data_IF_998634980047
#
_entry.id   IF_998634980047
#
_cell.length_a   1.000
_cell.length_b   1.000
_cell.length_c   1.000
_cell.angle_alpha   90.00
_cell.angle_beta   90.00
_cell.angle_gamma   90.00
#
_symmetry.space_group_name_H-M   'P 1'
#
loop_
_entity.id
_entity.type
_entity.pdbx_description
1 polymer ?
#
# COMPACT_ATOMS: atom_id res chain seq x y z
N UNK A 1 -29.09 7.35 -11.56
CA UNK A 1 -28.15 7.81 -10.76
C UNK A 1 -27.68 6.72 -10.02
N UNK A 2 -26.48 5.73 -10.21
CA UNK A 2 -25.70 4.80 -9.52
C UNK A 2 -25.21 5.11 -8.32
N UNK A 3 -26.44 5.20 -7.60
CA UNK A 3 -26.37 5.16 -6.00
C UNK A 3 -25.28 3.81 -5.87
N UNK A 4 -24.20 3.65 -5.24
CA UNK A 4 -23.31 2.73 -5.12
C UNK A 4 -24.64 1.83 -3.65
N UNK A 5 -24.43 0.94 -3.72
CA UNK A 5 -24.86 0.34 -2.27
C UNK A 5 -24.19 0.41 -1.27
N UNK A 6 -25.32 0.97 -0.29
CA UNK A 6 -24.19 1.54 1.24
C UNK A 6 -23.62 -0.21 1.84
N UNK A 7 -23.78 -1.00 1.18
CA UNK A 7 -23.00 -2.38 1.47
C UNK A 7 -21.63 -2.40 1.33
N UNK A 8 -21.50 -1.71 -0.39
CA UNK A 8 -20.04 -1.37 -0.64
C UNK A 8 -19.43 -0.61 0.13
N UNK A 9 -20.19 0.84 1.04
CA UNK A 9 -19.47 1.73 1.33
C UNK A 9 -18.92 1.12 2.80
N UNK A 10 -19.82 0.35 3.45
CA UNK A 10 -19.38 -0.50 5.20
C UNK A 10 -18.44 -1.22 4.61
N UNK A 11 -18.21 -2.21 2.98
CA UNK A 11 -17.34 -3.36 3.08
C UNK A 11 -16.16 -2.65 2.77
N UNK A 12 -16.03 -1.71 2.37
CA UNK A 12 -14.57 -0.63 1.85
C UNK A 12 -13.98 -0.43 3.32
N UNK A 13 -14.99 0.33 4.01
CA UNK A 13 -14.51 0.65 5.35
C UNK A 13 -13.83 -0.80 6.41
N UNK A 14 -14.74 -1.78 6.20
CA UNK A 14 -13.92 -2.78 7.08
C UNK A 14 -12.61 -3.21 6.17
N UNK A 15 -12.53 -3.47 4.67
CA UNK A 15 -11.23 -3.18 4.21
C UNK A 15 -9.90 -2.62 4.36
N UNK A 16 -10.17 -1.59 4.56
CA UNK A 16 -9.12 -0.35 5.23
C UNK A 16 -9.01 -0.86 6.80
N UNK A 17 -9.74 -0.84 7.50
CA UNK A 17 -9.12 -1.69 8.78
C UNK A 17 -8.74 -2.43 8.64
N UNK A 18 -9.09 -3.83 8.07
CA UNK A 18 -8.83 -5.10 8.16
C UNK A 18 -6.87 -4.98 7.69
N UNK A 19 -6.97 -4.36 6.46
CA UNK A 19 -5.41 -4.15 5.76
C UNK A 19 -4.37 -3.39 6.68
N UNK A 20 -5.12 -2.89 7.27
CA UNK A 20 -3.49 -2.28 8.00
C UNK A 20 -2.57 -2.90 8.56
N UNK A 21 -3.07 -4.18 9.45
CA UNK A 21 -2.18 -4.94 10.22
C UNK A 21 -0.96 -5.74 8.57
N UNK A 22 -1.50 -5.76 7.45
CA UNK A 22 -0.44 -6.06 6.76
C UNK A 22 0.33 -5.01 6.20
N UNK A 23 0.20 -3.67 5.69
CA UNK A 23 1.11 -2.70 5.70
C UNK A 23 2.45 -2.72 6.43
N UNK A 24 3.67 -2.44 5.91
CA UNK A 24 4.87 -2.14 6.38
C UNK A 24 4.61 -0.59 7.40
N UNK A 25 4.65 -1.25 8.52
CA UNK A 25 5.11 0.18 9.49
C UNK A 25 6.47 0.13 10.48
N UNK A 26 7.31 1.03 11.23
CA UNK A 26 8.00 0.55 12.13
C UNK A 26 7.76 -0.22 13.27
N UNK A 27 6.34 -0.18 13.90
CA UNK A 27 6.34 -1.15 15.08
C UNK A 27 6.15 -2.59 14.68
N UNK A 28 6.00 -2.67 13.16
CA UNK A 28 5.29 -4.14 12.61
C UNK A 28 6.79 -4.74 11.88
N UNK A 29 7.84 -3.70 11.61
CA UNK A 29 8.67 -4.46 10.95
C UNK A 29 10.16 -4.61 11.69
N UNK A 30 10.33 -4.92 13.14
CA UNK A 30 11.16 -4.27 13.93
C UNK A 30 12.28 -5.44 13.97
N UNK A 31 12.17 -6.52 13.34
CA UNK A 31 12.52 -7.29 13.71
C UNK A 31 13.13 -7.60 12.10
N UNK A 32 12.54 -7.30 11.23
CA UNK A 32 12.73 -7.64 9.59
C UNK A 32 14.15 -6.70 9.47
N UNK A 33 13.78 -5.36 10.26
CA UNK A 33 14.87 -4.00 9.91
C UNK A 33 16.00 -4.64 10.62
N UNK A 34 16.39 -5.13 12.26
CA UNK A 34 17.47 -5.39 12.41
C UNK A 34 17.89 -6.54 11.74
N UNK A 35 17.09 -7.83 11.01
CA UNK A 35 17.40 -8.49 10.29
C UNK A 35 18.40 -8.52 9.18
N UNK A 36 17.64 -7.02 8.61
CA UNK A 36 18.13 -6.74 7.12
C UNK A 36 19.47 -5.84 7.67
N UNK A 37 19.58 -4.94 8.83
CA UNK A 37 20.62 -5.00 9.26
C UNK A 37 22.15 -5.34 9.16
N UNK A 38 21.50 -6.89 9.94
CA UNK A 38 22.59 -7.74 9.98
C UNK A 38 23.12 -8.20 8.73
N UNK A 39 22.11 -8.66 7.74
CA UNK A 39 22.08 -9.05 6.45
C UNK A 39 23.12 -7.96 5.62
N UNK A 40 22.82 -6.89 5.96
CA UNK A 40 23.41 -5.57 5.28
C UNK A 40 24.65 -5.72 5.41
N UNK A 41 25.56 -6.36 6.69
CA UNK A 41 26.61 -5.94 7.11
C UNK A 41 27.26 -7.31 6.45
N UNK A 42 26.61 -8.13 6.78
CA UNK A 42 27.64 -9.57 6.37
C UNK A 42 27.25 -10.72 4.22
N UNK A 43 26.26 -9.22 4.08
CA UNK A 43 26.37 -8.84 2.59
C UNK A 43 25.18 -9.99 2.11
N UNK A 44 24.73 -10.97 2.77
CA UNK A 44 23.42 -12.00 2.58
C UNK A 44 22.48 -12.95 3.49
N UNK A 45 21.68 -12.85 3.42
CA UNK A 45 20.36 -13.32 4.39
C UNK A 45 20.50 -14.93 4.72
N UNK A 46 20.58 -15.11 6.42
CA UNK A 46 20.26 -16.64 6.76
C UNK A 46 19.00 -16.85 6.12
N UNK A 47 18.60 -18.56 6.37
CA UNK A 47 17.67 -19.25 6.05
C UNK A 47 16.11 -18.76 6.52
N UNK A 48 16.60 -18.19 7.74
CA UNK A 48 15.37 -18.10 9.00
C UNK A 48 14.80 -16.23 8.56
N UNK A 49 15.71 -15.77 8.08
CA UNK A 49 15.62 -14.36 8.00
C UNK A 49 15.60 -13.98 6.48
N UNK A 50 15.82 -14.85 5.88
CA UNK A 50 15.05 -14.41 4.60
C UNK A 50 13.26 -15.27 4.62
N UNK A 51 13.07 -16.11 5.49
CA UNK A 51 11.91 -16.47 5.14
C UNK A 51 10.96 -15.73 6.38
N UNK A 52 11.19 -15.17 7.44
CA UNK A 52 10.69 -13.78 7.40
C UNK A 52 10.39 -12.77 6.45
N UNK A 53 11.46 -12.29 6.31
CA UNK A 53 11.75 -11.76 4.86
C UNK A 53 10.61 -11.45 4.09
N UNK A 54 10.31 -12.63 3.65
CA UNK A 54 9.21 -13.04 2.12
C UNK A 54 7.75 -13.04 3.09
N UNK A 55 7.79 -14.26 4.07
CA UNK A 55 6.51 -13.85 4.63
C UNK A 55 5.92 -12.23 4.99
N UNK A 56 6.78 -11.72 5.48
CA UNK A 56 6.51 -10.24 5.28
C UNK A 56 6.02 -9.22 4.29
N UNK A 57 7.09 -9.34 3.27
CA UNK A 57 7.11 -9.41 1.95
C UNK A 57 5.66 -9.80 0.98
N UNK A 58 5.41 -10.73 1.58
CA UNK A 58 4.00 -11.23 0.94
C UNK A 58 2.94 -10.73 1.48
N UNK A 59 3.12 -11.08 2.49
CA UNK A 59 1.84 -9.72 3.57
C UNK A 59 1.78 -8.48 2.67
N UNK A 60 2.40 -7.81 2.47
CA UNK A 60 2.40 -6.70 2.12
C UNK A 60 1.97 -6.52 1.00
N UNK A 61 2.46 -7.17 -0.14
CA UNK A 61 1.75 -7.72 -1.66
C UNK A 61 0.46 -7.85 -1.54
N UNK A 62 -0.12 -8.77 -0.57
CA UNK A 62 -1.58 -9.19 -0.39
C UNK A 62 -1.95 -8.26 0.04
N UNK A 63 -1.96 -7.14 1.09
CA UNK A 63 -2.26 -5.99 1.79
C UNK A 63 -2.67 -5.42 0.56
N UNK A 64 -1.61 -5.22 -0.58
CA UNK A 64 -1.02 -3.89 -1.67
C UNK A 64 -2.10 -4.05 -2.29
N UNK A 65 -2.34 -5.44 -3.32
CA UNK A 65 -3.27 -6.15 -3.66
C UNK A 65 -4.90 -6.06 -3.63
N UNK A 66 -5.49 -5.67 -2.42
CA UNK A 66 -6.66 -5.80 -1.40
C UNK A 66 -7.14 -3.99 -1.97
N UNK A 67 -6.20 -3.01 -1.79
CA UNK A 67 -6.47 -1.83 -1.70
C UNK A 67 -6.53 -1.55 -3.32
N UNK A 68 -5.77 -1.98 -4.42
CA UNK A 68 -5.78 -1.84 -5.44
C UNK A 68 -7.33 -2.54 -6.13
N UNK A 69 -7.86 -3.51 -5.24
CA UNK A 69 -9.07 -3.84 -6.23
C UNK A 69 -10.08 -2.96 -5.16
N UNK A 70 -9.85 -2.81 -4.34
CA UNK A 70 -10.80 -1.60 -3.54
C UNK A 70 -10.78 -0.21 -4.24
N UNK A 71 -9.90 0.22 -5.09
CA UNK A 71 -9.91 1.69 -5.54
C UNK A 71 -10.47 1.39 -7.29
N UNK A 72 -10.53 0.06 -7.62
CA UNK A 72 -10.87 -0.36 -8.80
C UNK A 72 -11.92 -0.71 -8.64
N UNK A 73 -12.34 -1.24 -7.71
CA UNK A 73 -13.97 -1.25 -7.46
C UNK A 73 -14.66 0.41 -7.22
N UNK A 74 -14.25 1.39 -6.81
CA UNK A 74 -14.55 2.44 -6.03
C UNK A 74 -14.34 3.56 -7.35
N UNK A 75 -13.71 3.12 -8.41
CA UNK A 75 -13.13 3.91 -9.55
C UNK A 75 -14.30 4.16 -10.77
N UNK A 76 -15.42 3.39 -10.83
CA UNK A 76 -16.26 3.78 -11.82
C UNK A 76 -17.41 4.60 -10.81
N UNK A 77 -17.00 5.04 -9.69
CA UNK A 77 -18.40 5.90 -9.00
C UNK A 77 -17.52 7.43 -8.01
N UNK A 78 -16.37 7.26 -8.63
CA UNK A 78 -15.85 8.48 -8.21
C UNK A 78 -16.60 9.95 -9.28
N UNK A 79 -16.72 9.71 -10.24
CA UNK A 79 -17.61 10.83 -11.02
C UNK A 79 -18.85 11.53 -10.28
N UNK A 80 -19.10 10.42 -9.19
CA UNK A 80 -20.52 10.62 -8.54
C UNK A 80 -20.29 11.78 -7.21
N UNK A 81 -21.30 12.97 -7.29
CA UNK A 81 -20.68 13.79 -6.25
C UNK A 81 -20.89 12.96 -4.94
N UNK A 82 -20.92 12.10 -4.54
CA UNK A 82 -20.50 10.89 -3.23
C UNK A 82 -18.91 11.37 -2.55
N UNK A 83 -18.69 12.09 -1.91
CA UNK A 83 -17.86 12.69 -1.35
C UNK A 83 -17.19 11.49 -0.52
N UNK A 84 -17.87 10.21 0.05
CA UNK A 84 -17.74 9.06 1.07
C UNK A 84 -16.73 8.41 0.06
N UNK A 85 -17.62 8.28 -1.29
CA UNK A 85 -16.90 7.35 -2.40
C UNK A 85 -15.25 7.45 -2.44
N UNK A 86 -15.50 9.02 -2.70
CA UNK A 86 -14.24 9.97 -3.01
C UNK A 86 -12.82 9.69 -1.34
N UNK A 87 -13.59 9.87 0.01
CA UNK A 87 -12.91 9.71 0.84
C UNK A 87 -12.12 8.42 1.28
N UNK A 88 -13.06 7.26 0.66
CA UNK A 88 -12.30 6.05 0.82
C UNK A 88 -11.61 5.36 0.06
N UNK A 89 -11.34 5.90 -1.61
CA UNK A 89 -10.32 5.82 -2.73
C UNK A 89 -9.55 6.26 -2.05
N UNK A 90 -9.12 7.72 -1.67
CA UNK A 90 -8.22 8.47 -1.31
C UNK A 90 -7.40 7.72 0.22
N UNK A 91 -8.67 7.48 0.90
CA UNK A 91 -7.69 6.79 1.97
C UNK A 91 -6.66 5.12 1.60
N UNK A 92 -7.38 4.99 0.98
CA UNK A 92 -6.84 3.61 0.29
C UNK A 92 -5.43 3.88 -0.71
N UNK A 93 -5.74 4.94 -1.31
CA UNK A 93 -4.46 5.48 -2.20
C UNK A 93 -3.32 6.03 -1.10
N UNK A 94 -3.44 6.52 -0.11
CA UNK A 94 -2.46 7.10 0.70
C UNK A 94 -2.72 6.37 1.67
N UNK A 95 -2.87 5.19 1.76
CA UNK A 95 -2.32 3.57 2.59
C UNK A 95 -1.43 3.35 1.60
N UNK A 96 -1.78 2.83 0.59
CA UNK A 96 -0.44 2.73 -0.99
C UNK A 96 0.55 3.57 -0.73
N UNK A 97 0.43 4.37 -1.15
CA UNK A 97 1.63 5.83 -0.93
C UNK A 97 2.36 5.50 -0.40
N UNK A 98 1.64 5.70 1.09
CA UNK A 98 2.71 5.76 2.68
C UNK A 98 3.20 4.06 2.89
N UNK A 99 2.75 3.26 2.62
CA UNK A 99 3.62 1.98 2.93
C UNK A 99 4.25 1.83 1.84
N UNK A 100 4.45 2.03 0.60
CA UNK A 100 5.41 1.96 -0.63
C UNK A 100 6.49 2.79 -0.24
N UNK A 101 6.10 3.98 -0.05
CA UNK A 101 7.59 5.02 0.37
C UNK A 101 8.18 4.95 1.51
N UNK A 102 7.59 4.17 2.26
CA UNK A 102 8.19 3.35 3.87
C UNK A 102 9.32 2.24 3.18
N UNK A 103 8.37 1.34 2.53
CA UNK A 103 9.24 -0.15 2.51
C UNK A 103 10.54 0.28 1.04
N UNK A 104 10.02 1.18 0.37
CA UNK A 104 11.35 1.46 -0.28
C UNK A 104 12.52 2.35 -0.03
N UNK A 105 11.99 3.41 1.15
CA UNK A 105 12.73 3.50 1.81
C UNK A 105 13.98 2.75 2.78
N UNK A 106 13.06 2.04 3.21
CA UNK A 106 13.91 0.70 4.15
C UNK A 106 15.26 0.19 2.70
N UNK A 107 14.81 -0.24 2.00
CA UNK A 107 14.76 -1.13 0.90
C UNK A 107 16.63 -0.15 0.47
N UNK A 108 16.37 0.98 0.13
CA UNK A 108 17.39 1.94 -0.45
C UNK A 108 18.34 2.22 0.24
N UNK A 109 18.40 2.29 1.61
CA UNK A 109 19.62 2.33 2.36
C UNK A 109 19.94 0.87 2.57
N UNK A 110 19.94 -0.20 2.03
CA UNK A 110 20.05 -1.49 2.30
C UNK A 110 20.22 -2.61 1.02
N UNK A 111 21.14 -2.29 -0.03
CA UNK A 111 21.08 -3.23 -1.16
C UNK A 111 20.73 -4.46 -1.19
N UNK A 112 21.21 -5.30 -0.06
CA UNK A 112 21.40 -6.80 -0.18
C UNK A 112 19.28 -6.89 -0.08
N UNK A 113 18.67 -6.18 1.13
CA UNK A 113 16.92 -5.78 0.83
C UNK A 113 17.11 -6.09 -0.91
N UNK A 114 16.92 -4.87 -1.17
CA UNK A 114 16.64 -4.29 -2.89
C UNK A 114 16.77 -5.73 -3.63
N UNK A 115 18.18 -6.59 -3.14
CA UNK A 115 18.20 -7.88 -4.58
C UNK A 115 17.52 -8.49 -4.10
N UNK A 116 17.33 -9.72 -2.63
CA UNK A 116 16.67 -10.14 -2.33
C UNK A 116 15.32 -9.92 -2.72
N UNK A 117 14.41 -9.05 -2.42
CA UNK A 117 13.12 -8.82 -2.64
C UNK A 117 12.62 -9.05 -4.19
N UNK A 118 13.69 -8.67 -5.04
CA UNK A 118 13.57 -8.58 -6.54
C UNK A 118 13.83 -9.90 -7.01
N UNK A 119 14.47 -11.30 -6.10
CA UNK A 119 14.27 -12.06 -6.57
C UNK A 119 13.14 -12.68 -6.79
N UNK A 120 12.58 -13.88 -7.67
CA UNK A 120 11.24 -14.82 -8.29
C UNK A 120 11.41 -15.08 -6.64
N UNK A 121 9.81 -16.00 -6.13
CA UNK A 121 9.34 -16.47 -5.18
C UNK A 121 8.61 -17.35 -5.53
N UNK A 122 8.70 -18.40 -6.62
CA UNK A 122 7.57 -19.38 -7.28
C UNK A 122 6.33 -20.02 -6.20
N UNK A 123 6.89 -20.21 -4.83
CA UNK A 123 6.00 -20.98 -4.00
C UNK A 123 5.14 -20.16 -3.70
N UNK A 124 5.03 -18.39 -4.02
CA UNK A 124 4.17 -17.88 -3.58
C UNK A 124 3.82 -17.21 -4.90
N UNK A 125 4.24 -17.58 -6.19
CA UNK A 125 3.77 -17.22 -8.02
C UNK A 125 4.24 -15.31 -7.80
N UNK A 126 5.42 -15.53 -6.74
CA UNK A 126 5.68 -13.82 -6.99
C UNK A 126 7.07 -13.80 -7.96
N UNK A 127 6.34 -12.95 -9.05
CA UNK A 127 7.76 -12.64 -10.45
C UNK A 127 9.02 -11.53 -9.94
N UNK A 128 9.93 -12.03 -10.36
CA UNK A 128 11.21 -10.57 -10.11
C UNK A 128 10.81 -9.69 -10.55
N UNK A 129 11.44 -8.61 -9.73
CA UNK A 129 11.39 -7.44 -10.01
C UNK A 129 10.15 -6.43 -9.61
N UNK A 130 9.51 -7.01 -8.44
CA UNK A 130 8.34 -6.90 -8.37
C UNK A 130 8.21 -5.53 -7.35
N UNK A 131 9.08 -5.48 -6.40
CA UNK A 131 9.70 -4.57 -5.36
C UNK A 131 10.05 -2.60 -6.44
N UNK A 132 11.02 -3.30 -7.46
CA UNK A 132 11.56 -2.57 -8.82
C UNK A 132 10.10 -1.81 -9.22
N UNK A 133 9.22 -2.87 -9.67
CA UNK A 133 8.07 -2.64 -10.22
C UNK A 133 7.14 -1.41 -9.41
N UNK A 134 6.70 -1.74 -8.23
CA UNK A 134 6.48 -0.91 -7.09
C UNK A 134 7.38 0.44 -7.11
N UNK A 135 8.13 0.61 -7.25
CA UNK A 135 9.72 1.40 -7.29
C UNK A 135 8.74 2.48 -8.15
N UNK A 136 9.14 2.02 -9.52
CA UNK A 136 8.93 2.23 -10.91
C UNK A 136 7.01 3.32 -10.82
N UNK A 137 6.63 2.58 -10.27
CA UNK A 137 4.80 2.85 -10.27
C UNK A 137 4.91 4.69 -9.18
N UNK A 138 5.86 4.13 -7.96
CA UNK A 138 5.77 5.62 -6.97
C UNK A 138 6.94 6.66 -7.52
N UNK A 139 7.52 6.52 -8.43
CA UNK A 139 8.28 7.44 -9.22
C UNK A 139 7.46 8.45 -10.48
N UNK A 140 6.89 7.56 -10.98
CA UNK A 140 6.04 7.55 -11.89
C UNK A 140 5.39 9.17 -12.06
N UNK A 141 6.01 10.22 -12.56
CA UNK A 141 5.30 11.46 -12.53
C UNK A 141 3.99 11.26 -13.24
N UNK A 142 2.85 11.00 -13.36
CA UNK A 142 1.93 10.99 -13.50
C UNK A 142 0.86 10.54 -12.50
N UNK A 143 1.55 9.54 -11.90
CA UNK A 143 0.82 8.19 -10.60
C UNK A 143 0.69 9.69 -9.52
N UNK A 144 2.36 10.57 -9.66
CA UNK A 144 2.69 11.57 -8.65
C UNK A 144 1.03 13.01 -8.39
N UNK A 145 1.53 13.29 -10.28
CA UNK A 145 0.46 14.18 -10.53
C UNK A 145 -1.05 14.07 -10.06
N UNK A 146 -1.28 12.70 -10.20
CA UNK A 146 -2.87 12.31 -9.81
C UNK A 146 -3.12 12.32 -8.38
N UNK A 147 -2.26 11.64 -7.73
CA UNK A 147 -2.37 11.99 -6.08
C UNK A 147 -1.69 12.75 -5.80
N UNK A 148 -1.74 13.87 -6.27
CA UNK A 148 -1.51 15.43 -5.91
C UNK A 148 -2.59 16.12 -6.16
N UNK A 149 -3.38 16.21 -7.13
CA UNK A 149 -4.82 16.39 -7.25
C UNK A 149 -5.64 15.90 -6.54
N UNK A 150 -5.88 14.47 -5.99
CA UNK A 150 -6.73 13.72 -5.32
C UNK A 150 -6.62 14.49 -3.60
N UNK A 151 -4.83 14.55 -3.07
CA UNK A 151 -4.68 15.00 -2.03
C UNK A 151 -5.18 17.14 -1.57
N UNK A 152 -4.68 17.45 -3.46
CA UNK A 152 -5.57 19.24 -3.33
C UNK A 152 -7.03 19.07 -2.97
N UNK A 153 -7.71 18.05 -3.71
CA UNK A 153 -9.30 17.56 -3.46
C UNK A 153 -9.52 18.18 -2.35
N UNK A 154 -8.80 16.77 -1.35
CA UNK A 154 -9.24 16.22 0.24
C UNK A 154 -8.99 17.55 0.80
N UNK A 155 -7.87 18.13 0.34
CA UNK A 155 -7.67 19.42 1.84
C UNK A 155 -8.44 20.86 1.40
N UNK A 156 -9.32 20.46 0.27
CA UNK A 156 -10.28 22.09 0.05
C UNK A 156 -11.24 21.46 0.68
N UNK A 157 -11.27 19.97 0.81
CA UNK A 157 -12.88 19.53 1.10
C UNK A 157 -12.74 18.76 2.16
N UNK A 158 -12.09 18.95 3.34
CA UNK A 158 -11.69 18.07 4.11
C UNK A 158 -12.98 17.97 5.28
N UNK A 159 -13.26 18.87 5.66
CA UNK A 159 -14.71 19.20 6.81
C UNK A 159 -15.71 18.31 6.20
N UNK A 160 -15.97 18.62 4.64
CA UNK A 160 -17.13 17.79 3.71
C UNK A 160 -17.08 16.82 4.09
N UNK A 161 -15.79 16.26 3.50
CA UNK A 161 -15.80 14.08 3.65
C UNK A 161 -15.54 14.10 4.69
N UNK A 162 -14.92 14.86 5.89
CA UNK A 162 -15.14 14.09 7.51
C UNK A 162 -16.59 13.62 7.68
N UNK A 163 -17.26 14.70 7.38
CA UNK A 163 -18.50 14.98 7.73
C UNK A 163 -19.54 13.93 7.13
N UNK A 164 -18.98 13.37 5.80
CA UNK A 164 -19.83 12.29 5.05
C UNK A 164 -19.70 11.39 5.59
N UNK A 165 -18.25 11.16 5.86
CA UNK A 165 -17.42 9.96 6.40
C UNK A 165 -18.24 9.52 7.62
N UNK A 166 -18.44 9.94 8.95
CA UNK A 166 -19.38 9.66 9.75
C UNK A 166 -20.64 9.35 9.82
N UNK A 167 -21.36 10.25 8.63
CA UNK A 167 -22.86 9.81 8.46
C UNK A 167 -22.75 8.15 7.77
N UNK A 168 -22.16 7.97 7.47
CA UNK A 168 -21.98 6.01 6.72
C UNK A 168 -21.99 5.34 7.71
#
# INVERSE_FOLDING_TARGET
MDQLPEKVLQSSCDILRGVRVTLPDRKNLSREIKDADRAQKRGYYLPDEDERLRETYLRYLSGRSVLWQMIDDLAPFLKSRDLRIFGLAFCAASMLMRSSSYLIGLAKERPVVLAKLDEAEPRYQIPRKTLTQIYHNLSSTRNRWRYRQARNFYQNNQTQIDKALQNS
#
